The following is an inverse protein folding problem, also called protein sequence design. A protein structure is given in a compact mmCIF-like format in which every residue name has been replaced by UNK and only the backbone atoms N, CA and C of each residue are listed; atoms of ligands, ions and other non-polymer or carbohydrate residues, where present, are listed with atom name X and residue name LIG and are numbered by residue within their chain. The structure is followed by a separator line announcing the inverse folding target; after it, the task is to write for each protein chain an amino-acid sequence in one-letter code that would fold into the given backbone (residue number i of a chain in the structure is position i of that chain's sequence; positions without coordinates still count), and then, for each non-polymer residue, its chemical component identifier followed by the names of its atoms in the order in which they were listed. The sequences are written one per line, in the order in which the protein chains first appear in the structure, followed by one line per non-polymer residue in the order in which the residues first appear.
data_IF_591458421916
#
_entry.id   IF_591458421916
#
_cell.length_a   1.000
_cell.length_b   1.000
_cell.length_c   1.000
_cell.angle_alpha   90.00
_cell.angle_beta   90.00
_cell.angle_gamma   90.00
#
_symmetry.space_group_name_H-M   'P 1'
#
loop_
_entity.id
_entity.type
_entity.pdbx_description
1 polymer ?
#
# COMPACT_ATOMS: atom_id res chain seq x y z
N UNK A 1 -33.04 -20.56 48.52
CA UNK A 1 -34.36 -21.26 48.05
C UNK A 1 -34.00 -22.16 46.99
N UNK A 2 -33.88 -23.72 47.06
CA UNK A 2 -33.96 -24.66 47.64
C UNK A 2 -32.58 -25.40 47.48
N UNK A 3 -32.91 -26.57 48.80
CA UNK A 3 -31.28 -27.72 49.06
C UNK A 3 -31.42 -28.89 47.70
N UNK A 4 -30.59 -29.14 47.37
CA UNK A 4 -30.41 -30.64 48.67
C UNK A 4 -29.01 -31.01 48.18
N UNK A 5 -27.87 -31.21 48.54
CA UNK A 5 -26.40 -32.13 48.77
C UNK A 5 -26.67 -33.48 49.44
N UNK A 6 -25.82 -34.20 48.58
CA UNK A 6 -25.56 -35.86 49.62
C UNK A 6 -24.10 -35.85 48.48
N UNK A 7 -22.84 -35.86 49.16
CA UNK A 7 -22.62 -36.96 49.70
C UNK A 7 -21.58 -38.09 49.56
N UNK A 8 -20.79 -38.54 48.96
CA UNK A 8 -19.94 -39.54 49.62
C UNK A 8 -19.65 -41.01 49.18
N UNK A 9 -18.41 -41.91 49.60
CA UNK A 9 -17.35 -41.53 50.33
C UNK A 9 -15.72 -41.40 50.18
N UNK A 10 -14.96 -40.63 51.18
CA UNK A 10 -13.77 -40.97 51.69
C UNK A 10 -12.91 -42.41 50.96
N UNK A 11 -11.59 -42.49 50.52
CA UNK A 11 -10.38 -42.64 51.30
C UNK A 11 -9.93 -44.01 51.51
N UNK A 12 -8.95 -44.66 50.73
CA UNK A 12 -7.80 -44.97 51.17
C UNK A 12 -7.39 -46.58 51.14
N UNK A 13 -6.71 -46.69 50.45
CA UNK A 13 -5.31 -47.63 50.58
C UNK A 13 -4.22 -47.39 49.87
N UNK A 14 -3.29 -47.68 51.28
CA UNK A 14 -1.51 -47.20 51.33
C UNK A 14 -0.74 -47.65 50.54
N UNK A 15 0.75 -46.75 50.36
CA UNK A 15 1.15 -47.64 50.42
C UNK A 15 2.28 -47.76 49.01
N UNK A 16 3.31 -47.84 48.41
CA UNK A 16 4.60 -48.52 48.71
C UNK A 16 5.50 -47.61 47.52
N UNK A 17 6.54 -46.56 47.58
CA UNK A 17 7.98 -46.73 47.39
C UNK A 17 8.11 -46.62 45.60
N UNK A 18 8.94 -45.58 45.20
CA UNK A 18 9.73 -45.50 44.26
C UNK A 18 9.51 -45.83 42.97
N UNK A 19 10.11 -45.44 42.05
CA UNK A 19 10.48 -45.15 40.67
C UNK A 19 9.76 -44.94 39.80
N UNK A 20 10.67 -44.20 38.43
CA UNK A 20 10.33 -43.37 37.21
C UNK A 20 9.74 -42.04 37.63
N UNK A 21 10.51 -40.96 37.91
CA UNK A 21 10.58 -39.62 37.29
C UNK A 21 10.30 -39.76 35.44
N UNK A 22 9.45 -40.25 34.95
CA UNK A 22 9.36 -39.58 33.70
C UNK A 22 9.85 -38.36 33.06
N UNK A 23 10.63 -37.34 33.30
CA UNK A 23 10.65 -35.95 32.70
C UNK A 23 10.16 -36.15 31.16
N UNK A 24 8.85 -35.83 31.37
CA UNK A 24 8.07 -35.10 29.44
C UNK A 24 9.10 -33.67 30.03
N UNK A 25 10.18 -33.76 29.55
CA UNK A 25 10.35 -32.04 29.26
C UNK A 25 9.30 -31.82 27.75
N UNK A 26 8.78 -30.66 28.20
CA UNK A 26 7.61 -30.13 26.98
C UNK A 26 8.81 -29.29 26.22
N UNK A 27 9.38 -30.11 25.18
CA UNK A 27 10.15 -28.96 24.13
C UNK A 27 8.92 -28.20 23.99
N UNK A 28 8.74 -27.32 24.14
CA UNK A 28 7.68 -26.27 23.56
C UNK A 28 8.70 -25.67 22.43
N UNK A 29 8.67 -26.22 20.91
CA UNK A 29 9.48 -25.84 20.43
C UNK A 29 9.84 -24.33 19.74
N UNK A 30 11.07 -24.53 20.14
CA UNK A 30 11.90 -22.90 19.46
C UNK A 30 11.75 -23.14 18.02
N UNK A 31 11.36 -23.82 16.82
CA UNK A 31 10.56 -23.60 15.82
C UNK A 31 9.96 -22.67 15.20
N UNK A 32 9.02 -22.31 16.26
CA UNK A 32 7.60 -21.75 15.84
C UNK A 32 8.21 -20.07 15.29
N UNK A 33 8.82 -20.02 16.77
CA UNK A 33 9.22 -18.70 16.59
C UNK A 33 10.17 -18.09 15.43
N UNK A 34 10.84 -18.81 15.45
CA UNK A 34 12.07 -18.38 13.97
C UNK A 34 12.12 -18.47 12.70
N UNK A 35 10.39 -19.30 12.34
CA UNK A 35 9.84 -19.60 10.87
C UNK A 35 9.49 -17.88 10.72
N UNK A 36 8.18 -17.14 11.74
CA UNK A 36 7.74 -16.05 10.64
C UNK A 36 8.38 -14.91 10.56
N UNK A 37 9.58 -14.76 11.20
CA UNK A 37 10.10 -13.24 10.96
C UNK A 37 10.81 -13.65 9.88
N UNK A 38 11.75 -14.88 9.16
CA UNK A 38 12.39 -15.17 8.23
C UNK A 38 11.24 -14.81 6.54
N UNK A 39 10.20 -15.97 7.07
CA UNK A 39 8.62 -15.59 6.06
C UNK A 39 8.50 -13.76 6.36
N UNK A 40 8.53 -13.32 6.54
CA UNK A 40 8.01 -11.52 6.71
C UNK A 40 9.03 -11.13 6.41
N UNK A 41 10.22 -11.50 6.68
CA UNK A 41 11.67 -11.00 6.05
C UNK A 41 11.74 -11.04 4.28
N UNK A 42 11.26 -12.45 4.44
CA UNK A 42 11.68 -12.84 2.57
C UNK A 42 10.63 -12.24 1.45
N UNK A 43 8.94 -12.03 2.00
CA UNK A 43 7.77 -11.26 1.80
C UNK A 43 8.09 -10.14 1.03
N UNK A 44 8.40 -9.30 2.55
CA UNK A 44 8.87 -8.02 2.21
C UNK A 44 10.07 -7.54 1.39
N UNK A 45 11.11 -8.28 1.55
CA UNK A 45 12.61 -8.48 0.33
C UNK A 45 12.03 -8.14 -0.88
N UNK A 46 11.15 -9.36 -1.28
CA UNK A 46 11.14 -9.61 -2.46
C UNK A 46 10.09 -8.37 -3.28
N UNK A 47 9.25 -8.48 -2.81
CA UNK A 47 7.63 -7.41 -2.91
C UNK A 47 8.57 -5.89 -3.18
N UNK A 48 9.21 -5.59 -2.14
CA UNK A 48 9.90 -4.33 -2.16
C UNK A 48 11.27 -4.49 -3.35
N UNK A 49 11.84 -5.65 -3.43
CA UNK A 49 12.99 -5.76 -4.81
C UNK A 49 11.95 -5.48 -5.82
N UNK A 50 11.13 -5.84 -5.85
CA UNK A 50 10.00 -5.65 -7.78
C UNK A 50 9.43 -4.66 -7.29
N UNK A 51 8.70 -3.73 -6.39
CA UNK A 51 7.97 -2.38 -6.42
C UNK A 51 8.32 -1.35 -6.11
N UNK A 52 9.52 -0.79 -5.57
CA UNK A 52 10.06 -0.18 -4.80
C UNK A 52 10.63 0.80 -5.95
N UNK A 53 11.32 -0.04 -7.09
CA UNK A 53 11.90 0.65 -8.59
C UNK A 53 11.21 1.52 -9.09
N UNK A 54 9.66 1.27 -9.07
CA UNK A 54 8.49 1.37 -9.84
C UNK A 54 7.41 2.72 -9.41
N UNK A 55 7.99 3.06 -7.85
CA UNK A 55 7.80 3.74 -7.02
C UNK A 55 6.85 3.82 -6.23
N UNK A 56 6.45 2.42 -6.10
CA UNK A 56 5.98 2.27 -4.61
C UNK A 56 5.88 1.99 -3.66
N UNK A 57 5.37 2.24 -2.10
CA UNK A 57 5.93 1.70 -1.06
C UNK A 57 5.06 0.77 -0.34
N UNK A 58 5.71 0.08 0.62
CA UNK A 58 4.82 -1.02 1.47
C UNK A 58 5.24 -1.06 2.63
N UNK A 59 4.08 -1.11 3.87
CA UNK A 59 4.27 -1.11 5.01
C UNK A 59 3.44 -2.90 5.91
N UNK A 60 4.25 -3.25 6.16
CA UNK A 60 3.18 -4.30 7.30
C UNK A 60 2.57 -4.22 8.36
N UNK A 61 1.23 -4.83 8.26
CA UNK A 61 0.53 -5.13 9.64
C UNK A 61 -0.30 -5.63 9.81
N UNK A 62 -0.54 -5.87 11.04
CA UNK A 62 -1.91 -7.01 11.10
C UNK A 62 -3.06 -6.98 10.91
N UNK A 63 -3.95 -8.10 10.57
CA UNK A 63 -5.53 -8.05 9.93
C UNK A 63 -6.25 -7.53 11.51
N UNK A 64 -6.03 -7.70 12.22
CA UNK A 64 -6.36 -7.31 14.05
C UNK A 64 -6.22 -6.17 14.23
N UNK A 65 -4.96 -5.20 13.75
CA UNK A 65 -4.70 -4.25 14.05
C UNK A 65 -5.69 -3.17 13.36
N UNK A 66 -6.22 -3.53 11.95
CA UNK A 66 -6.66 -2.62 10.85
C UNK A 66 -8.37 -3.05 11.65
N UNK A 67 -9.01 -4.26 11.55
CA UNK A 67 -9.98 -4.46 11.99
C UNK A 67 -10.53 -3.60 13.42
N UNK A 68 -9.92 -3.42 14.60
CA UNK A 68 -10.22 -2.97 15.62
C UNK A 68 -10.36 -1.57 15.17
N UNK A 69 -9.87 -0.85 13.91
CA UNK A 69 -10.62 1.02 13.76
C UNK A 69 -11.65 1.14 12.68
N UNK A 70 -12.39 -0.24 12.40
CA UNK A 70 -13.13 0.48 11.46
C UNK A 70 -14.74 -0.98 11.57
N UNK A 71 -15.69 -1.01 11.42
CA UNK A 71 -16.76 -1.06 11.28
C UNK A 71 -16.90 -3.01 10.61
N UNK A 72 -17.14 -3.51 11.61
CA UNK A 72 -17.51 -5.05 11.19
C UNK A 72 -17.87 -5.11 9.84
N UNK A 73 -18.42 -4.26 8.92
CA UNK A 73 -18.90 -5.11 7.64
C UNK A 73 -17.56 -4.48 6.73
N UNK A 74 -16.45 -3.64 7.40
CA UNK A 74 -15.40 -3.38 6.32
C UNK A 74 -13.87 -4.32 7.02
N UNK A 75 -14.23 -5.36 7.89
CA UNK A 75 -13.61 -6.32 8.36
C UNK A 75 -12.61 -7.17 7.07
N UNK A 76 -11.18 -6.76 7.50
CA UNK A 76 -10.98 -8.05 6.60
C UNK A 76 -10.72 -9.30 6.53
N UNK A 77 -11.31 -10.31 6.35
CA UNK A 77 -11.23 -11.82 6.37
C UNK A 77 -10.11 -12.18 5.95
N UNK A 78 -9.74 -12.69 7.33
CA UNK A 78 -8.78 -13.48 7.86
C UNK A 78 -9.04 -14.68 8.72
N UNK A 79 -7.97 -15.86 8.56
CA UNK A 79 -8.87 -16.90 10.05
C UNK A 79 -7.80 -16.24 10.98
N UNK A 80 -6.94 -15.76 11.34
CA UNK A 80 -6.28 -15.06 12.72
C UNK A 80 -6.00 -13.73 12.67
N UNK A 81 -6.47 -12.62 13.78
CA UNK A 81 -5.69 -11.18 13.99
C UNK A 81 -4.31 -11.74 13.87
N UNK A 82 -3.67 -12.05 14.17
CA UNK A 82 -2.27 -11.85 13.22
C UNK A 82 -2.12 -12.15 12.05
N UNK A 83 -2.62 -12.55 11.27
CA UNK A 83 -2.33 -12.62 10.31
C UNK A 83 -1.48 -11.23 9.24
N UNK A 84 -1.01 -11.63 8.27
CA UNK A 84 0.15 -10.80 7.69
C UNK A 84 -0.41 -10.16 6.65
N UNK A 85 -0.91 -8.49 6.88
CA UNK A 85 -1.20 -7.87 5.87
C UNK A 85 0.37 -6.98 5.69
N UNK A 86 0.04 -6.00 3.82
CA UNK A 86 1.12 -5.08 3.43
C UNK A 86 -0.22 -4.19 2.60
N UNK A 87 0.30 -2.98 3.37
CA UNK A 87 -0.56 -1.36 2.81
C UNK A 87 0.17 -1.20 1.92
N UNK A 88 0.01 -0.99 0.91
CA UNK A 88 0.67 -0.25 -0.85
C UNK A 88 0.01 0.74 -1.31
N UNK A 89 0.85 1.94 -0.78
CA UNK A 89 0.86 3.26 -1.67
C UNK A 89 1.85 3.12 -3.20
N UNK A 90 1.34 4.17 -3.67
CA UNK A 90 2.13 4.85 -4.74
C UNK A 90 2.96 6.26 -4.54
N UNK A 91 4.11 6.40 -4.57
CA UNK A 91 4.77 7.81 -4.60
C UNK A 91 4.54 8.42 -5.48
N UNK A 92 5.37 10.18 -5.86
CA UNK A 92 5.17 10.63 -6.84
C UNK A 92 5.73 10.05 -7.65
N UNK A 93 7.22 9.83 -7.88
CA UNK A 93 8.05 8.75 -8.53
C UNK A 93 7.09 7.62 -9.30
N UNK A 94 5.74 7.49 -9.14
CA UNK A 94 5.39 6.19 -10.04
C UNK A 94 4.70 6.50 -11.23
N UNK A 95 4.26 7.68 -10.79
CA UNK A 95 3.84 8.08 -12.60
C UNK A 95 4.76 7.95 -13.83
N UNK A 96 5.48 8.51 -13.13
CA UNK A 96 7.11 8.49 -14.14
C UNK A 96 7.74 7.70 -14.67
N UNK A 97 8.21 6.49 -13.40
CA UNK A 97 9.12 5.44 -13.16
C UNK A 97 8.56 4.17 -13.47
N UNK A 98 6.93 4.02 -13.65
CA UNK A 98 5.88 2.54 -13.89
C UNK A 98 4.80 3.12 -14.42
N UNK A 99 3.54 4.39 -14.59
CA UNK A 99 3.16 3.88 -14.96
C UNK A 99 3.08 4.47 -16.76
N UNK A 100 3.51 5.39 -16.76
CA UNK A 100 4.06 6.22 -18.53
C UNK A 100 4.90 5.10 -19.02
N UNK A 101 5.88 4.32 -18.32
CA UNK A 101 6.79 3.23 -19.10
C UNK A 101 5.72 1.85 -19.77
N UNK A 102 5.04 1.54 -18.57
CA UNK A 102 4.39 0.85 -19.08
C UNK A 102 2.98 0.67 -20.26
N UNK A 103 2.18 2.31 -19.72
CA UNK A 103 1.20 2.74 -20.89
C UNK A 103 1.97 2.68 -22.26
N UNK A 104 3.25 3.43 -22.31
CA UNK A 104 3.69 3.42 -23.61
C UNK A 104 3.62 1.89 -24.20
N UNK A 105 4.28 0.94 -23.16
CA UNK A 105 4.34 -0.17 -23.77
C UNK A 105 3.13 -1.13 -24.65
N UNK A 106 2.05 -0.67 -23.94
CA UNK A 106 0.84 -0.84 -24.35
C UNK A 106 0.47 -0.49 -26.11
N UNK A 107 0.78 0.28 -26.36
CA UNK A 107 0.65 1.14 -27.72
C UNK A 107 1.81 0.93 -28.62
N UNK A 108 3.13 -0.13 -27.98
CA UNK A 108 4.31 -0.51 -28.80
C UNK A 108 3.94 -1.19 -29.96
N UNK A 109 2.98 -2.13 -29.99
CA UNK A 109 2.60 -3.34 -31.13
C UNK A 109 1.68 -3.32 -31.64
N UNK A 110 1.07 -2.35 -31.80
CA UNK A 110 -0.29 -1.82 -33.14
C UNK A 110 -0.50 -0.77 -32.90
N UNK A 111 -0.47 0.21 -34.32
CA UNK A 111 -0.76 1.38 -34.88
C UNK A 111 -1.87 1.13 -34.34
N UNK A 112 -2.62 2.70 -34.30
CA UNK A 112 -4.32 3.40 -34.20
C UNK A 112 -5.10 2.43 -33.39
N UNK A 113 -4.45 1.68 -32.66
CA UNK A 113 -5.70 0.58 -31.54
C UNK A 113 -5.61 2.02 -30.32
N UNK A 114 -7.18 2.34 -30.22
CA UNK A 114 -7.79 2.96 -28.69
C UNK A 114 -7.19 2.20 -27.24
N UNK A 115 -7.65 3.05 -26.23
CA UNK A 115 -7.29 2.63 -25.11
C UNK A 115 -8.13 1.42 -24.53
N UNK A 116 -9.34 1.77 -24.74
CA UNK A 116 -10.80 0.59 -24.77
C UNK A 116 -9.91 -0.84 -25.33
N UNK A 117 -9.45 -0.51 -26.81
CA UNK A 117 -9.29 -1.74 -26.84
C UNK A 117 -8.29 -2.56 -26.30
N UNK A 118 -7.09 -2.04 -25.92
CA UNK A 118 -5.90 -2.30 -25.21
C UNK A 118 -6.30 -2.79 -23.85
N UNK A 119 -7.33 -2.25 -23.30
CA UNK A 119 -7.58 -2.52 -21.84
C UNK A 119 -8.58 -4.16 -22.18
N UNK A 120 -9.31 -4.34 -22.83
CA UNK A 120 -10.33 -5.24 -23.19
C UNK A 120 -9.59 -6.51 -23.81
N UNK A 121 -8.10 -6.21 -24.22
CA UNK A 121 -7.58 -7.32 -24.88
C UNK A 121 -6.87 -7.70 -23.42
N UNK A 122 -6.62 -6.22 -22.85
CA UNK A 122 -5.31 -6.94 -20.88
C UNK A 122 -6.67 -7.48 -20.07
N UNK A 123 -7.19 -7.25 -20.16
CA UNK A 123 -8.96 -7.96 -19.69
C UNK A 123 -9.22 -9.49 -19.70
N UNK A 124 -9.07 -9.54 -21.06
CA UNK A 124 -9.56 -11.11 -21.63
C UNK A 124 -7.81 -12.36 -21.56
N UNK A 125 -6.83 -11.48 -21.06
CA UNK A 125 -5.80 -12.79 -20.26
C UNK A 125 -5.96 -12.44 -19.40
N UNK A 126 -6.42 -11.91 -18.21
CA UNK A 126 -6.79 -12.60 -16.91
C UNK A 126 -8.17 -12.94 -16.38
N UNK A 127 -8.57 -13.25 -17.06
CA UNK A 127 -10.28 -14.34 -16.65
C UNK A 127 -10.08 -14.87 -15.17
N UNK A 128 -8.98 -15.31 -14.95
CA UNK A 128 -9.17 -15.80 -13.42
C UNK A 128 -9.23 -15.62 -12.48
N UNK A 129 -8.61 -13.67 -12.62
CA UNK A 129 -8.66 -13.34 -11.34
C UNK A 129 -9.89 -12.01 -11.26
N UNK A 130 -10.38 -12.00 -9.75
CA UNK A 130 -11.31 -11.29 -9.06
C UNK A 130 -10.76 -10.10 -9.41
N UNK A 131 -11.66 -8.84 -8.89
CA UNK A 131 -11.61 -7.31 -8.99
C UNK A 131 -10.51 -6.87 -9.72
N UNK A 132 -10.86 -6.97 -11.00
CA UNK A 132 -10.29 -6.79 -12.25
C UNK A 132 -10.71 -4.72 -12.52
N UNK A 133 -9.63 -3.83 -13.04
CA UNK A 133 -10.15 -2.46 -13.22
C UNK A 133 -11.16 -2.49 -14.41
N UNK A 134 -11.72 -1.53 -14.03
CA UNK A 134 -12.86 -0.58 -14.96
C UNK A 134 -12.08 -1.41 -16.47
N UNK A 135 -12.84 -1.08 -17.47
CA UNK A 135 -11.69 -0.70 -19.06
C UNK A 135 -11.81 0.11 -19.53
N UNK A 136 -11.95 1.61 -18.63
CA UNK A 136 -11.43 3.01 -18.89
C UNK A 136 -10.47 3.71 -17.76
N UNK A 137 -9.76 2.77 -16.53
CA UNK A 137 -9.42 3.40 -15.57
C UNK A 137 -7.66 2.89 -16.10
N UNK A 138 -6.71 3.18 -16.86
CA UNK A 138 -5.33 2.65 -16.97
C UNK A 138 -4.29 2.75 -15.92
N UNK A 139 -4.56 3.76 -14.94
CA UNK A 139 -4.42 3.78 -13.75
C UNK A 139 -3.96 2.16 -12.93
N UNK A 140 -5.44 2.31 -12.35
CA UNK A 140 -5.66 1.07 -11.87
C UNK A 140 -5.37 -0.69 -12.56
N UNK A 141 -5.31 -0.43 -13.93
CA UNK A 141 -4.66 -1.49 -14.49
C UNK A 141 -3.37 -1.52 -14.35
N UNK A 142 -2.34 -0.52 -15.03
CA UNK A 142 -1.11 -0.24 -14.47
C UNK A 142 -0.80 -0.76 -12.84
N UNK A 143 -1.38 -0.12 -11.96
CA UNK A 143 -1.12 -1.07 -10.53
C UNK A 143 -1.51 -2.79 -10.26
N UNK A 144 -2.75 -3.34 -11.00
CA UNK A 144 -3.30 -4.01 -10.76
C UNK A 144 -2.36 -5.68 -11.75
N UNK A 145 -1.76 -4.88 -12.15
CA UNK A 145 -0.66 -5.75 -13.25
C UNK A 145 0.93 -5.72 -12.56
N UNK A 146 1.39 -4.41 -12.25
CA UNK A 146 2.48 -4.67 -11.06
C UNK A 146 2.89 -5.75 -9.97
N UNK A 147 1.74 -5.49 -9.32
CA UNK A 147 1.49 -5.82 -7.82
C UNK A 147 1.44 -7.67 -8.28
N UNK A 148 0.22 -7.95 -9.18
CA UNK A 148 -0.14 -9.23 -9.64
C UNK A 148 1.51 -10.04 -10.39
N UNK A 149 2.81 -9.49 -11.04
CA UNK A 149 3.37 -9.78 -11.20
C UNK A 149 4.15 -10.08 -10.43
N UNK A 150 4.25 -8.74 -9.08
CA UNK A 150 5.06 -9.04 -7.93
C UNK A 150 4.74 -10.25 -7.50
N UNK A 151 3.44 -10.31 -6.92
CA UNK A 151 3.17 -11.92 -6.56
C UNK A 151 3.44 -12.69 -6.80
N UNK A 152 2.72 -12.87 -8.09
CA UNK A 152 3.72 -13.84 -9.05
C UNK A 152 5.48 -14.58 -9.34
N UNK A 153 6.18 -13.11 -9.28
CA UNK A 153 7.62 -13.57 -9.21
C UNK A 153 7.58 -14.10 -7.43
N UNK A 154 7.06 -13.48 -6.36
CA UNK A 154 7.67 -14.27 -5.25
C UNK A 154 7.00 -15.57 -5.16
N UNK A 155 5.64 -15.84 -5.65
CA UNK A 155 5.59 -17.53 -5.40
C UNK A 155 6.94 -18.25 -6.25
N UNK A 156 7.16 -17.98 -7.31
CA UNK A 156 8.35 -18.77 -8.25
C UNK A 156 9.65 -18.28 -7.30
N UNK A 157 9.56 -17.86 -6.61
CA UNK A 157 10.87 -17.38 -6.11
C UNK A 157 11.63 -18.91 -5.31
N UNK A 158 12.75 -19.37 -5.71
CA UNK A 158 13.46 -20.47 -5.60
C UNK A 158 14.52 -20.18 -4.22
N UNK A 159 15.40 -18.80 -4.34
CA UNK A 159 16.09 -18.56 -3.63
C UNK A 159 16.17 -18.91 -2.23
N UNK A 160 14.81 -19.10 -1.78
CA UNK A 160 14.59 -19.51 -0.44
C UNK A 160 14.37 -21.05 -0.44
N UNK A 161 15.00 -21.82 0.41
CA UNK A 161 14.78 -23.33 0.62
C UNK A 161 13.30 -23.35 1.36
N UNK A 162 12.09 -23.02 1.24
CA UNK A 162 11.03 -22.59 1.91
C UNK A 162 10.32 -24.07 1.73
N UNK A 163 9.50 -24.84 2.97
CA UNK A 163 8.98 -25.79 3.08
C UNK A 163 7.39 -25.82 2.11
N UNK A 164 7.25 -26.94 1.77
CA UNK A 164 6.20 -26.86 1.07
C UNK A 164 4.91 -26.33 1.81
N UNK A 165 4.41 -26.11 3.03
CA UNK A 165 3.70 -25.68 3.83
C UNK A 165 3.78 -24.02 3.65
N UNK A 166 5.05 -23.42 3.33
CA UNK A 166 5.58 -21.87 3.60
C UNK A 166 4.80 -21.46 1.92
N UNK A 167 5.25 -22.48 0.99
CA UNK A 167 5.06 -22.37 -0.54
C UNK A 167 3.44 -22.21 -0.49
N UNK A 168 2.77 -23.17 0.09
CA UNK A 168 1.15 -23.15 -0.18
C UNK A 168 0.59 -21.91 0.52
N UNK A 169 1.20 -21.42 2.03
CA UNK A 169 0.63 -20.08 2.45
C UNK A 169 1.11 -18.88 1.04
N UNK A 170 1.94 -18.84 0.89
CA UNK A 170 2.32 -18.09 -0.05
C UNK A 170 1.20 -18.23 -1.23
N UNK A 171 1.13 -19.12 -1.32
CA UNK A 171 -0.27 -19.12 -2.80
C UNK A 171 -1.73 -18.55 -2.31
N UNK A 172 -1.66 -18.67 -1.14
CA UNK A 172 -3.36 -17.63 -0.29
C UNK A 172 -3.18 -16.37 -0.56
N UNK A 173 -1.99 -15.54 -0.85
CA UNK A 173 -1.70 -14.26 -0.95
C UNK A 173 -3.03 -13.32 -2.15
N UNK A 174 -3.42 -12.25 -1.53
CA UNK A 174 -4.13 -11.71 -2.15
C UNK A 174 -4.57 -10.34 -2.40
N UNK A 175 -4.34 -9.61 -3.76
CA UNK A 175 -4.31 -8.35 -3.66
C UNK A 175 -5.20 -7.78 -3.26
N UNK A 176 -6.17 -6.65 -2.56
CA UNK A 176 -7.26 -5.99 -2.43
C UNK A 176 -7.02 -4.29 -2.85
N UNK A 177 -7.59 -4.28 -4.09
CA UNK A 177 -7.33 -2.39 -4.98
C UNK A 177 -8.24 -2.01 -3.71
N UNK A 178 -7.82 -0.62 -3.25
CA UNK A 178 -8.56 0.45 -3.04
C UNK A 178 -9.86 1.15 -3.89
N UNK A 179 -10.21 0.62 -4.97
CA UNK A 179 -11.01 0.99 -5.90
C UNK A 179 -12.11 -0.34 -5.79
N UNK A 180 -11.99 -1.42 -4.85
CA UNK A 180 -13.08 -2.46 -5.03
C UNK A 180 -14.16 -2.16 -3.78
N UNK A 181 -15.37 -2.93 -4.55
CA UNK A 181 -16.59 -2.26 -3.63
C UNK A 181 -17.74 -3.20 -3.59
N UNK A 182 -18.38 -3.66 -2.61
CA UNK A 182 -19.05 -4.89 -2.69
C UNK A 182 -20.11 -4.24 -3.43
N UNK A 183 -21.02 -5.43 -4.19
CA UNK A 183 -21.64 -5.08 -5.45
C UNK A 183 -22.99 -4.80 -5.19
N UNK A 184 -23.32 -4.89 -4.32
CA UNK A 184 -24.84 -4.79 -3.58
C UNK A 184 -24.69 -3.22 -2.40
N UNK A 185 -23.46 -3.88 -1.72
CA UNK A 185 -23.79 -2.23 -0.66
C UNK A 185 -22.88 -1.07 -0.86
N UNK A 186 -22.15 -1.30 -2.29
CA UNK A 186 -20.99 -0.47 -3.12
C UNK A 186 -20.36 -0.08 -1.57
N UNK A 187 -20.24 -0.27 -0.62
CA UNK A 187 -19.55 0.03 0.64
C UNK A 187 -17.73 -0.76 -0.43
N UNK A 188 -16.58 0.05 -0.10
CA UNK A 188 -15.50 -0.20 -0.29
C UNK A 188 -15.14 -1.99 0.45
N UNK A 189 -14.59 -2.66 -0.19
CA UNK A 189 -13.93 -4.23 0.67
C UNK A 189 -12.80 -3.49 1.32
N UNK A 190 -12.13 -2.28 1.26
CA UNK A 190 -10.92 -1.74 3.12
C UNK A 190 -10.97 -0.76 2.72
N UNK A 191 -10.76 0.10 3.70
CA UNK A 191 -10.57 1.46 4.35
C UNK A 191 -9.04 1.92 4.36
N UNK A 192 -8.38 1.93 3.20
CA UNK A 192 -7.22 2.34 3.06
C UNK A 192 -6.42 3.11 3.85
N UNK A 193 -7.02 4.28 3.99
CA UNK A 193 -6.46 5.30 4.97
C UNK A 193 -6.41 4.64 6.40
N UNK A 194 -7.41 4.04 6.77
CA UNK A 194 -6.86 3.07 8.04
C UNK A 194 -5.77 1.93 8.15
N UNK A 195 -6.08 1.25 7.14
CA UNK A 195 -4.60 0.31 6.50
C UNK A 195 -3.29 1.26 6.74
N UNK A 196 -3.51 2.26 5.65
CA UNK A 196 -2.34 2.94 5.94
C UNK A 196 -1.71 3.97 7.12
N UNK A 197 -2.73 4.19 8.21
CA UNK A 197 -2.88 4.82 9.32
C UNK A 197 -2.09 3.30 10.31
N UNK A 198 -2.93 2.08 10.29
CA UNK A 198 -2.19 0.97 11.34
C UNK A 198 -0.47 0.26 10.98
N UNK A 199 -0.16 0.15 10.08
CA UNK A 199 0.51 0.31 9.04
C UNK A 199 2.12 1.00 9.31
N UNK A 200 1.49 2.42 10.05
CA UNK A 200 2.51 3.10 10.23
C UNK A 200 2.98 4.14 9.03
N UNK A 201 2.33 4.19 7.35
CA UNK A 201 2.53 4.90 6.33
C UNK A 201 2.66 6.20 6.45
N UNK A 202 1.13 6.38 6.77
CA UNK A 202 0.61 7.85 6.83
C UNK A 202 -0.37 7.89 7.71
N UNK A 203 -0.36 9.21 8.45
CA UNK A 203 -1.63 9.24 9.87
C UNK A 203 -2.51 9.61 8.96
N UNK A 204 -3.48 9.17 9.21
CA UNK A 204 -4.96 9.55 9.28
C UNK A 204 -5.53 10.61 10.06
N UNK A 205 -5.75 11.58 9.27
CA UNK A 205 -6.19 12.69 10.01
C UNK A 205 -7.94 12.60 10.04
N UNK A 206 -8.38 12.49 10.61
CA UNK A 206 -10.25 12.21 11.16
C UNK A 206 -10.99 13.81 11.22
N UNK A 207 -11.92 14.27 10.44
CA UNK A 207 -12.36 15.39 11.39
C UNK A 207 -13.70 15.54 12.29
N UNK A 208 -12.96 14.87 13.47
CA UNK A 208 -13.67 14.73 14.71
C UNK A 208 -13.49 16.36 15.17
N UNK A 209 -14.08 17.20 14.01
CA UNK A 209 -14.54 18.71 14.44
C UNK A 209 -16.22 18.61 14.83
N UNK A 210 -16.34 18.59 16.44
CA UNK A 210 -17.52 19.23 16.61
C UNK A 210 -18.34 20.18 15.92
N UNK A 211 -17.95 20.54 14.40
CA UNK A 211 -18.84 21.51 13.80
C UNK A 211 -20.23 21.48 13.62
N UNK A 212 -21.58 22.47 13.77
CA UNK A 212 -22.66 22.44 13.89
C UNK A 212 -23.41 21.57 12.64
N UNK A 213 -22.78 21.13 11.44
CA UNK A 213 -23.61 20.89 10.47
C UNK A 213 -23.24 19.77 9.36
N UNK A 214 -22.06 19.22 9.75
CA UNK A 214 -22.05 18.11 8.46
C UNK A 214 -21.60 17.05 9.07
N UNK A 215 -22.71 16.00 9.28
CA UNK A 215 -22.69 14.53 9.84
C UNK A 215 -21.75 13.60 8.84
N UNK A 216 -20.69 13.69 8.22
CA UNK A 216 -19.95 12.43 7.36
C UNK A 216 -18.66 12.80 7.89
N UNK A 217 -18.02 11.90 8.28
CA UNK A 217 -16.21 11.41 8.55
C UNK A 217 -15.60 11.67 7.32
N UNK A 218 -15.48 12.83 6.72
CA UNK A 218 -14.60 12.86 5.71
C UNK A 218 -13.05 13.40 6.21
N UNK A 219 -12.02 12.32 6.49
CA UNK A 219 -10.89 12.95 6.56
C UNK A 219 -9.81 12.81 5.27
N UNK A 220 -8.68 12.76 5.30
CA UNK A 220 -6.87 12.70 4.78
C UNK A 220 -5.90 12.19 5.85
N UNK A 221 -5.53 11.50 4.85
CA UNK A 221 -3.94 10.99 4.79
C UNK A 221 -2.99 11.59 4.57
N UNK A 222 -2.06 12.05 5.58
CA UNK A 222 -0.57 12.87 5.48
C UNK A 222 0.63 11.70 5.54
N UNK A 223 1.31 11.26 4.66
CA UNK A 223 2.68 10.46 4.59
C UNK A 223 3.38 11.43 4.98
N UNK A 224 4.82 11.23 6.16
CA UNK A 224 5.86 11.72 6.51
C UNK A 224 6.55 12.62 5.65
N UNK A 225 7.07 12.02 4.54
CA UNK A 225 8.41 12.41 3.95
C UNK A 225 7.19 13.31 2.07
N UNK A 226 5.60 12.72 2.19
CA UNK A 226 5.15 13.11 1.14
C UNK A 226 3.74 13.88 1.18
N UNK A 227 3.44 14.39 2.46
CA UNK A 227 2.28 14.93 2.84
C UNK A 227 1.19 14.27 2.41
N UNK A 228 0.51 15.19 1.59
CA UNK A 228 -0.73 14.43 0.60
C UNK A 228 -0.16 14.05 -0.72
N UNK A 229 1.25 14.17 -1.32
CA UNK A 229 1.48 13.85 -2.95
C UNK A 229 1.91 11.95 -2.62
N UNK A 230 0.53 11.54 -2.55
CA UNK A 230 0.79 10.05 -2.87
C UNK A 230 -0.78 9.31 -3.15
N UNK A 231 -1.02 7.92 -3.25
CA UNK A 231 -1.75 7.47 -3.20
C UNK A 231 -1.99 5.79 -2.84
N UNK A 232 -3.20 5.76 -1.87
CA UNK A 232 -3.39 3.97 -1.85
C UNK A 232 -3.57 3.44 -2.68
N UNK A 233 -3.47 1.99 -2.67
CA UNK A 233 -3.35 1.24 -3.86
C UNK A 233 -3.83 0.41 -3.32
N UNK A 234 -4.26 -0.09 -2.23
CA UNK A 234 -4.74 -1.32 -1.69
C UNK A 234 -4.12 -1.87 -0.54
N UNK A 235 -4.35 -3.26 -0.31
CA UNK A 235 -3.73 -4.22 0.95
C UNK A 235 -3.31 -5.39 0.40
N UNK A 236 -2.42 -5.53 0.57
CA UNK A 236 -2.03 -7.39 0.32
C UNK A 236 -2.00 -8.18 1.60
N UNK A 237 -2.96 -9.15 1.02
CA UNK A 237 -3.34 -10.15 2.56
C UNK A 237 -2.92 -11.31 2.25
N UNK A 238 -1.73 -12.59 3.18
CA UNK A 238 -1.86 -13.29 3.26
C UNK A 238 -2.24 -14.40 4.48
N UNK A 239 -3.14 -14.89 4.15
CA UNK A 239 -4.33 -15.51 5.03
C UNK A 239 -3.82 -16.47 5.95
N UNK A 240 -2.60 -17.16 5.18
CA UNK A 240 -2.25 -18.60 5.72
C UNK A 240 -0.62 -17.97 6.04
N UNK A 241 -0.23 -16.47 6.38
CA UNK A 241 0.97 -16.32 7.22
C UNK A 241 0.83 -15.47 8.31
N UNK A 242 1.16 -15.99 9.27
CA UNK A 242 0.94 -15.25 10.82
C UNK A 242 2.08 -14.67 11.39
N UNK A 243 1.98 -13.08 11.94
CA UNK A 243 3.04 -12.35 12.64
C UNK A 243 2.61 -11.66 13.98
N UNK A 244 2.47 -12.76 15.27
CA UNK A 244 2.10 -12.52 16.28
C UNK A 244 3.05 -11.19 16.66
N UNK A 245 4.53 -11.25 16.51
CA UNK A 245 5.40 -10.77 17.18
C UNK A 245 5.83 -9.47 16.37
N UNK A 246 4.86 -9.16 15.58
CA UNK A 246 5.33 -7.79 14.23
C UNK A 246 5.09 -6.43 15.93
N UNK A 247 6.28 -5.26 15.38
CA UNK A 247 6.19 -4.38 16.13
C UNK A 247 5.24 -3.40 15.74
N UNK A 248 3.83 -3.21 16.35
CA UNK A 248 2.96 -2.22 16.12
C UNK A 248 3.44 -0.80 15.57
N UNK A 249 3.84 -0.25 14.87
CA UNK A 249 4.34 1.09 14.15
C UNK A 249 3.60 2.43 15.51
N UNK A 250 4.23 3.58 15.41
CA UNK A 250 3.60 4.49 16.16
C UNK A 250 3.73 5.40 14.58
N UNK A 251 2.51 5.72 14.22
CA UNK A 251 2.33 6.54 12.92
C UNK A 251 2.72 7.71 13.65
N UNK A 252 3.10 8.69 11.89
CA UNK A 252 3.63 10.23 12.33
C UNK A 252 2.80 10.90 11.51
N UNK A 253 2.22 11.92 11.90
CA UNK A 253 2.03 13.17 10.94
C UNK A 253 3.14 14.19 10.81
N UNK A 254 3.50 14.34 9.36
CA UNK A 254 4.34 15.83 9.12
C UNK A 254 3.42 17.51 10.07
N UNK A 255 2.05 17.15 10.35
CA UNK A 255 1.31 17.95 10.80
C UNK A 255 2.16 18.00 12.65
N UNK A 256 2.25 19.34 12.80
CA UNK A 256 3.15 19.10 14.64
C UNK A 256 1.73 19.24 15.13
N UNK A 257 2.32 18.67 16.14
CA UNK A 257 3.72 18.11 16.60
C UNK A 257 3.96 16.85 16.17
N UNK A 258 3.34 16.05 15.37
CA UNK A 258 3.44 15.02 14.39
C UNK A 258 3.09 13.87 15.09
N UNK A 259 2.42 14.11 16.03
CA UNK A 259 1.19 13.12 17.22
C UNK A 259 0.23 14.19 17.79
N UNK A 260 -1.16 13.24 17.72
CA UNK A 260 -2.70 13.87 18.74
C UNK A 260 -2.11 14.59 19.66
N UNK A 261 -2.45 15.42 20.62
CA UNK A 261 -3.44 16.33 19.58
C UNK A 261 -2.72 17.54 19.32
N UNK A 262 -3.26 17.84 18.09
CA UNK A 262 -2.94 18.67 17.12
C UNK A 262 -3.50 20.05 17.16
N UNK A 263 -2.45 21.03 16.45
CA UNK A 263 -3.46 22.69 16.79
C UNK A 263 -4.47 22.31 16.13
N UNK A 264 -5.83 23.02 16.22
CA UNK A 264 -7.25 22.58 16.14
C UNK A 264 -6.80 23.73 14.87
N UNK A 265 -6.72 25.01 14.44
CA UNK A 265 -6.91 25.75 13.38
C UNK A 265 -5.81 25.02 12.18
N UNK A 266 -4.85 24.44 12.68
CA UNK A 266 -4.18 23.58 11.69
C UNK A 266 -4.68 22.31 11.00
N UNK A 267 -5.37 21.94 11.84
CA UNK A 267 -6.34 20.06 11.73
C UNK A 267 -7.30 20.98 10.47
N UNK A 268 -7.98 21.94 11.27
CA UNK A 268 -9.12 22.72 10.75
C UNK A 268 -9.04 22.82 9.02
N UNK A 269 -7.97 23.46 8.87
CA UNK A 269 -7.30 24.01 7.63
C UNK A 269 -6.96 23.04 6.61
N UNK A 270 -6.23 21.91 7.14
CA UNK A 270 -6.30 20.74 6.18
C UNK A 270 -7.55 19.99 5.64
N UNK A 271 -7.86 19.98 6.94
CA UNK A 271 -9.64 19.24 6.13
C UNK A 271 -10.50 20.38 5.42
N UNK A 272 -10.48 21.30 5.84
CA UNK A 272 -11.29 22.98 4.60
C UNK A 272 -10.44 21.84 3.88
N UNK A 273 -9.24 22.57 3.22
CA UNK A 273 -8.41 22.53 2.06
C UNK A 273 -8.23 21.46 0.97
N UNK A 274 -8.73 20.23 1.91
CA UNK A 274 -8.75 18.73 1.13
C UNK A 274 -10.20 18.87 1.21
N UNK A 275 -11.11 19.31 1.20
CA UNK A 275 -12.80 18.99 1.43
C UNK A 275 -13.22 20.03 0.35
N UNK A 276 -12.56 20.93 0.29
CA UNK A 276 -13.49 21.97 -0.61
C UNK A 276 -12.21 22.56 -1.81
N UNK A 277 -11.10 22.54 -1.44
CA UNK A 277 -10.04 22.89 -2.68
C UNK A 277 -9.25 21.52 -3.13
N UNK A 278 -9.70 20.16 -3.17
CA UNK A 278 -8.79 19.56 -3.28
C UNK A 278 -8.13 19.56 -4.57
N UNK A 279 -8.87 19.84 -5.65
CA UNK A 279 -8.14 20.32 -7.04
C UNK A 279 -6.94 21.04 -7.01
N UNK A 280 -6.80 21.98 -6.35
CA UNK A 280 -5.90 22.90 -5.91
C UNK A 280 -4.64 22.42 -5.68
N UNK A 281 -4.76 20.78 -4.96
CA UNK A 281 -3.70 20.44 -4.04
C UNK A 281 -2.64 20.96 -3.25
N UNK A 282 -3.60 22.01 -2.79
CA UNK A 282 -2.21 22.94 -1.68
C UNK A 282 -2.39 22.19 -0.22
N UNK A 283 -3.81 21.05 -0.05
CA UNK A 283 -3.55 20.66 1.17
C UNK A 283 -2.68 19.10 0.83
N UNK A 284 -1.81 18.92 -0.20
CA UNK A 284 -0.91 17.80 -0.12
C UNK A 284 0.43 18.29 0.44
N UNK A 285 0.46 19.72 1.17
CA UNK A 285 1.87 20.67 0.74
C UNK A 285 1.96 20.82 2.68
N UNK A 286 0.56 20.47 2.89
CA UNK A 286 0.28 20.90 4.38
C UNK A 286 1.22 20.08 5.37
N UNK A 287 2.10 20.13 6.30
CA UNK A 287 3.13 19.76 7.22
C UNK A 287 4.40 19.35 6.46
N UNK A 288 4.76 19.80 5.43
CA UNK A 288 5.77 19.37 4.80
C UNK A 288 6.73 20.61 4.93
N UNK A 289 8.14 20.10 4.77
CA UNK A 289 8.99 21.54 4.45
C UNK A 289 9.00 21.89 2.94
N UNK A 290 8.43 23.14 2.79
CA UNK A 290 8.86 23.95 1.05
C UNK A 290 9.80 22.78 0.35
N UNK A 291 11.12 22.70 1.22
CA UNK A 291 12.38 22.60 0.18
C UNK A 291 12.25 20.91 -0.01
N UNK A 292 11.13 19.99 0.71
CA UNK A 292 10.86 18.88 0.03
C UNK A 292 10.31 18.40 -1.63
N UNK A 293 11.33 17.89 -2.30
CA UNK A 293 11.04 17.89 -3.53
C UNK A 293 10.16 16.96 -3.89
N UNK A 294 9.47 16.06 -3.07
CA UNK A 294 8.67 14.74 -3.39
C UNK A 294 7.01 15.02 -3.98
N UNK A 295 7.47 16.01 -4.89
CA UNK A 295 5.94 16.60 -4.86
C UNK A 295 5.50 15.30 -6.39
N UNK A 296 3.87 15.76 -6.98
CA UNK A 296 3.56 14.93 -8.39
C UNK A 296 4.49 16.42 -9.31
N UNK A 297 4.85 15.51 -10.71
CA UNK A 297 5.21 16.24 -11.98
C UNK A 297 4.04 17.03 -12.48
N UNK A 298 4.14 18.05 -13.38
CA UNK A 298 3.08 18.69 -13.59
C UNK A 298 2.15 18.11 -14.56
N UNK A 299 2.67 17.16 -15.67
CA UNK A 299 2.01 15.68 -16.03
C UNK A 299 1.33 15.18 -15.47
N UNK A 300 1.60 14.27 -14.14
CA UNK A 300 0.97 14.00 -13.00
C UNK A 300 -0.01 14.41 -12.68
N UNK A 301 0.17 15.58 -11.83
CA UNK A 301 -0.88 16.34 -11.79
C UNK A 301 -2.08 16.51 -12.65
N UNK A 302 -1.62 16.80 -13.90
CA UNK A 302 -2.50 17.17 -15.12
C UNK A 302 -3.72 16.03 -15.17
N UNK A 303 -2.65 15.08 -15.06
CA UNK A 303 -3.58 13.35 -15.10
C UNK A 303 -4.24 13.20 -14.01
N UNK A 304 -4.13 13.22 -12.88
CA UNK A 304 -4.96 13.13 -11.35
C UNK A 304 -5.96 14.09 -11.63
N UNK A 305 -5.95 15.51 -12.16
CA UNK A 305 -6.90 16.64 -12.44
C UNK A 305 -7.73 16.15 -12.91
N UNK A 306 -7.66 15.25 -14.29
CA UNK A 306 -8.52 15.23 -15.07
C UNK A 306 -9.30 13.83 -14.61
N UNK A 307 -10.70 13.94 -15.00
CA UNK A 307 -11.46 13.46 -14.42
C UNK A 307 -11.93 12.22 -15.12
N UNK A 308 -11.99 11.24 -14.13
CA UNK A 308 -12.33 9.60 -14.72
C UNK A 308 -12.66 9.08 -16.46
N UNK A 309 -13.44 10.07 -16.89
CA UNK A 309 -14.26 9.99 -18.14
C UNK A 309 -13.38 10.00 -19.39
N UNK A 310 -12.64 11.44 -18.84
CA UNK A 310 -11.88 11.91 -19.85
C UNK A 310 -10.16 11.47 -19.85
N UNK A 311 -9.81 10.37 -19.09
CA UNK A 311 -8.68 10.09 -18.61
C UNK A 311 -8.14 8.94 -20.10
N UNK A 312 -8.90 8.54 -20.79
CA UNK A 312 -8.17 7.29 -21.88
C UNK A 312 -8.62 8.72 -23.21
N UNK A 313 -9.30 9.81 -22.97
CA UNK A 313 -8.97 10.96 -24.62
C UNK A 313 -7.29 11.45 -24.14
N UNK A 314 -6.96 11.85 -22.49
CA UNK A 314 -5.81 12.57 -22.17
C UNK A 314 -4.68 11.93 -22.34
N UNK A 315 -4.90 10.29 -22.42
CA UNK A 315 -3.74 9.54 -22.32
C UNK A 315 -3.41 9.44 -23.88
N UNK A 316 -4.06 9.15 -25.05
CA UNK A 316 -4.36 8.74 -26.14
C UNK A 316 -3.65 9.92 -27.05
N UNK A 317 -3.41 11.40 -26.38
CA UNK A 317 -3.24 12.76 -26.90
C UNK A 317 -2.17 12.62 -26.53
N UNK A 318 -1.64 11.77 -25.33
CA UNK A 318 -0.31 11.83 -24.53
C UNK A 318 0.61 10.79 -25.61
N UNK A 319 0.23 10.15 -25.81
CA UNK A 319 0.67 9.06 -26.51
C UNK A 319 0.99 9.36 -28.24
N UNK A 320 -0.41 10.13 -28.80
CA UNK A 320 -0.07 11.28 -30.24
C UNK A 320 0.88 11.97 -30.24
N UNK A 321 1.47 12.72 -29.33
CA UNK A 321 1.92 13.60 -29.04
C UNK A 321 3.83 13.00 -28.57
N UNK A 322 3.85 11.93 -27.89
CA UNK A 322 5.10 11.16 -28.15
C UNK A 322 5.36 11.04 -28.71
N UNK A 323 4.34 9.80 -29.80
CA UNK A 323 4.88 9.70 -31.69
C UNK A 323 5.08 10.85 -32.26
N UNK A 324 4.63 11.97 -32.55
CA UNK A 324 5.09 13.52 -33.29
C UNK A 324 6.23 13.70 -32.74
N UNK A 325 7.10 13.29 -32.10
CA UNK A 325 8.15 13.53 -31.61
C UNK A 325 9.63 13.26 -32.50
N UNK A 326 9.17 13.43 -33.86
CA UNK A 326 10.53 13.76 -34.83
C UNK A 326 10.55 15.51 -35.04
N UNK A 327 9.67 15.73 -34.06
CA UNK A 327 10.15 17.41 -33.37
C UNK A 327 10.71 17.92 -32.62
N UNK A 328 11.94 18.55 -32.54
CA UNK A 328 12.74 18.82 -31.53
C UNK A 328 12.32 19.74 -30.31
N UNK A 329 11.41 18.99 -29.42
CA UNK A 329 11.40 19.85 -27.81
C UNK A 329 12.14 18.49 -27.08
N UNK A 330 12.75 17.52 -27.18
CA UNK A 330 13.62 17.27 -26.08
C UNK A 330 14.85 16.46 -26.44
N UNK A 331 15.53 17.33 -27.24
CA UNK A 331 17.07 16.70 -27.51
C UNK A 331 17.81 17.93 -26.39
N UNK A 332 18.72 16.86 -25.38
CA UNK A 332 19.79 16.83 -24.71
C UNK A 332 19.95 18.05 -24.51
N UNK A 333 20.45 18.57 -23.49
CA UNK A 333 21.26 19.58 -23.04
C UNK A 333 22.33 19.10 -23.05
N UNK A 334 23.74 18.72 -24.14
CA UNK A 334 25.04 18.75 -24.34
C UNK A 334 25.81 20.12 -24.04
N UNK A 335 26.44 19.96 -22.72
CA UNK A 335 26.67 21.09 -21.82
C UNK A 335 28.15 21.38 -23.28
N UNK A 336 28.58 22.92 -22.55
CA UNK A 336 29.44 23.39 -23.54
C UNK A 336 31.09 23.31 -22.70
N UNK A 337 31.70 22.39 -23.54
CA UNK A 337 33.28 22.13 -23.16
C UNK A 337 34.19 23.26 -23.88
N UNK A 338 33.72 24.42 -22.85
CA UNK A 338 35.61 25.19 -23.68
C UNK A 338 36.12 24.94 -23.20
N UNK A 339 37.28 25.09 -23.98
CA UNK A 339 38.74 25.40 -23.11
C UNK A 339 39.04 26.96 -23.84
N UNK A 340 39.37 27.84 -23.00
CA UNK A 340 39.83 29.20 -23.44
C UNK A 340 40.98 29.02 -22.59
N UNK A 341 42.20 29.63 -23.12
CA UNK A 341 43.60 29.97 -22.68
C UNK A 341 43.40 31.06 -21.73
N UNK A 342 43.85 31.17 -21.23
CA UNK A 342 44.27 32.56 -20.47
C UNK A 342 45.92 32.15 -19.72
N UNK A 343 46.07 33.12 -20.51
CA UNK A 343 47.83 32.71 -19.87
C UNK A 343 47.78 33.74 -18.70
N UNK A 344 48.35 33.54 -17.45
CA UNK A 344 48.90 33.91 -16.21
C UNK A 344 50.17 34.85 -16.75
N UNK A 345 50.18 35.78 -16.81
CA UNK A 345 51.56 37.73 -16.58
C UNK A 345 51.26 37.71 -15.17
N UNK A 346 52.93 37.58 -14.87
CA UNK A 346 53.49 38.43 -13.71
C UNK A 346 53.54 39.63 -13.47
N UNK A 347 53.07 40.08 -12.15
CA UNK A 347 53.97 41.26 -11.69
C UNK A 347 53.19 42.43 -11.70
N UNK A 348 52.92 43.30 -10.40
CA UNK A 348 53.36 43.54 -9.42
C UNK A 348 52.55 43.84 -8.07
#
# INVERSE_FOLDING_TARGET
MYFVNVIGPLKAIFSCISGFQTNIQLVVSTQSEVCCSKMLEHVLSKLKTELEPLGFELSPFLVGWYNELVSVKLHLDAPSSDCLAICLISSPMMFEASFLPLLFSWFEKEDGQSLEDVLRNLKSKETRKTSLPGLNDPLDWSVFIRVNAALKRLREDNNLLLTETESLALGTARFVPDYVVRPVSRLPLIHVQCAGHVSGLAYYHKACIKVKDLSKEYGCSLHPKYGGWFGFRGVIVFPDIRCPELPRPITRSPLLPGLPPFDTEALQTLITEYRERWRDNRWRDIGVDEQTVCRYSETARSFFNTPPSSRAQWVERLIQMSRCRTCPVLSRSSSPATQDHLTLKHQV
#
